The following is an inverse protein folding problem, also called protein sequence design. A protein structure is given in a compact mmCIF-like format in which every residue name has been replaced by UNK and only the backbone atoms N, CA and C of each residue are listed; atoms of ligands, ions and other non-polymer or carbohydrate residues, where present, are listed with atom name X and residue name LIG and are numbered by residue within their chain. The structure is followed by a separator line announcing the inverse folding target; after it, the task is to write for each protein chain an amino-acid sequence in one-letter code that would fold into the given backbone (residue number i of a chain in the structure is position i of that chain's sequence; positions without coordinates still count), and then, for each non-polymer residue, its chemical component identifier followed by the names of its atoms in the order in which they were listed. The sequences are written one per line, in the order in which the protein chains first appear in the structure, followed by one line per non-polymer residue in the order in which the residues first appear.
data_IF_100256274113
#
_entry.id   IF_100256274113
#
_cell.length_a   1.000
_cell.length_b   1.000
_cell.length_c   1.000
_cell.angle_alpha   90.00
_cell.angle_beta   90.00
_cell.angle_gamma   90.00
#
_symmetry.space_group_name_H-M   'P 1'
#
loop_
_entity.id
_entity.type
_entity.pdbx_description
1 polymer ?
#
# COMPACT_ATOMS: atom_id res chain seq x y z
N UNK A 1 -10.56 -9.75 14.57
CA UNK A 1 -10.17 -9.51 12.97
C UNK A 1 -8.79 -8.80 12.84
N UNK A 2 -8.14 -8.98 12.70
CA UNK A 2 -6.53 -8.61 12.66
C UNK A 2 -6.54 -8.35 11.16
N UNK A 3 -6.91 -7.21 10.32
CA UNK A 3 -6.33 -6.71 9.13
C UNK A 3 -4.80 -5.87 8.97
N UNK A 4 -3.96 -7.61 8.48
CA UNK A 4 -2.40 -6.81 8.68
C UNK A 4 -2.75 -6.64 7.46
N UNK A 5 -2.74 -5.66 6.96
CA UNK A 5 -2.40 -4.60 5.71
C UNK A 5 -1.00 -4.73 5.55
N UNK A 6 -0.29 -6.14 4.86
CA UNK A 6 1.07 -6.33 4.85
C UNK A 6 1.38 -4.45 4.15
N UNK A 7 1.23 -3.86 4.43
CA UNK A 7 2.38 -2.45 4.00
C UNK A 7 3.39 -2.83 3.21
N UNK A 8 4.03 -3.47 3.32
CA UNK A 8 4.69 -4.21 2.71
C UNK A 8 4.38 -4.62 1.08
N UNK A 9 3.31 -4.62 1.26
CA UNK A 9 2.45 -5.32 0.02
C UNK A 9 2.63 -4.96 -1.31
N UNK A 10 2.51 -3.33 -0.91
CA UNK A 10 3.18 -2.14 -1.95
C UNK A 10 4.61 -2.79 -3.24
N UNK A 11 5.07 -3.76 -2.95
CA UNK A 11 6.38 -4.17 -3.51
C UNK A 11 6.54 -5.61 -3.74
N UNK A 12 5.99 -6.60 -2.88
CA UNK A 12 6.55 -7.69 -2.78
C UNK A 12 4.96 -9.06 -2.36
N UNK A 13 5.11 -10.21 -2.75
CA UNK A 13 4.68 -11.18 -3.38
C UNK A 13 5.03 -12.03 -1.63
N UNK A 14 4.36 -12.59 -1.02
CA UNK A 14 4.73 -13.29 0.16
C UNK A 14 5.48 -14.52 -0.19
N UNK A 15 6.17 -15.26 0.90
CA UNK A 15 6.82 -16.50 0.57
C UNK A 15 5.43 -17.37 1.03
N UNK A 16 5.47 -18.86 0.75
CA UNK A 16 4.17 -19.49 0.71
C UNK A 16 4.12 -19.71 2.55
N UNK A 17 5.57 -20.33 3.25
CA UNK A 17 5.05 -20.12 4.44
C UNK A 17 4.38 -19.35 5.34
N UNK A 18 4.04 -17.85 4.92
CA UNK A 18 3.81 -16.75 5.47
C UNK A 18 1.95 -17.11 5.47
N UNK A 19 0.94 -17.29 3.83
CA UNK A 19 0.18 -17.78 3.73
C UNK A 19 -0.65 -18.96 4.57
N UNK A 20 0.38 -19.69 4.60
CA UNK A 20 0.36 -21.14 5.42
C UNK A 20 0.14 -21.04 6.96
N UNK A 21 1.10 -19.90 7.80
CA UNK A 21 0.72 -19.79 8.88
C UNK A 21 -0.21 -18.80 8.90
N UNK A 22 -0.65 -18.01 7.88
CA UNK A 22 -2.40 -17.31 8.13
C UNK A 22 -3.37 -17.79 7.89
N UNK A 23 -2.85 -18.91 7.44
CA UNK A 23 -4.48 -20.22 7.29
C UNK A 23 -4.31 -20.82 8.61
N UNK A 24 -3.22 -20.97 9.00
CA UNK A 24 -3.33 -21.91 10.57
C UNK A 24 -3.97 -20.73 11.65
N UNK A 25 -3.33 -19.71 11.55
CA UNK A 25 -4.12 -18.36 12.50
C UNK A 25 -5.66 -18.10 12.21
N UNK A 26 -5.80 -18.38 11.08
CA UNK A 26 -7.22 -17.67 10.76
C UNK A 26 -6.96 -15.94 10.11
N UNK A 27 -5.98 -15.88 10.20
CA UNK A 27 -5.57 -14.53 9.39
C UNK A 27 -6.03 -14.03 8.18
N UNK A 28 -7.03 -13.06 8.09
CA UNK A 28 -7.42 -12.80 6.67
C UNK A 28 -6.26 -11.62 6.10
N UNK A 29 -5.71 -12.28 4.50
CA UNK A 29 -4.95 -11.44 4.10
C UNK A 29 -5.19 -10.32 2.80
N UNK A 30 -5.22 -9.71 2.86
CA UNK A 30 -5.37 -8.44 1.99
C UNK A 30 -3.84 -8.34 0.60
N UNK A 31 -4.17 -8.96 -0.35
CA UNK A 31 -2.87 -9.21 -0.92
C UNK A 31 -2.89 -7.87 -2.29
N UNK A 32 -1.71 -7.15 -2.01
CA UNK A 32 -1.60 -6.51 -3.78
C UNK A 32 -0.44 -6.81 -4.60
N UNK A 33 -0.93 -6.58 -6.01
CA UNK A 33 0.04 -6.52 -6.76
C UNK A 33 0.68 -5.38 -6.76
N UNK A 34 2.08 -5.70 -7.22
CA UNK A 34 3.04 -5.56 -6.89
C UNK A 34 3.20 -3.39 -7.76
N UNK A 35 2.19 -3.06 -7.52
CA UNK A 35 1.96 -1.76 -8.02
C UNK A 35 2.19 -0.83 -6.97
N UNK A 36 2.56 0.89 -6.52
CA UNK A 36 2.59 1.05 -5.60
C UNK A 36 3.16 2.71 -5.96
N UNK A 37 2.58 4.12 -5.64
CA UNK A 37 2.91 5.25 -5.63
C UNK A 37 3.67 5.42 -6.74
N UNK A 38 3.53 4.54 -7.97
CA UNK A 38 4.17 5.64 -9.27
C UNK A 38 2.95 5.43 -10.47
N UNK A 39 3.34 6.09 -11.20
CA UNK A 39 2.73 5.83 -12.75
C UNK A 39 3.37 5.17 -13.67
N UNK A 40 3.09 3.74 -14.29
CA UNK A 40 4.01 3.41 -15.59
C UNK A 40 3.23 3.30 -16.93
N UNK A 41 3.92 3.46 -17.93
CA UNK A 41 3.45 3.12 -19.16
C UNK A 41 3.62 1.81 -19.81
N UNK A 42 2.28 1.36 -19.99
CA UNK A 42 1.88 0.37 -20.60
C UNK A 42 2.44 -0.10 -21.78
N UNK A 43 4.05 -0.45 -22.02
CA UNK A 43 4.28 -0.89 -23.70
C UNK A 43 3.69 -2.39 -23.90
N UNK A 44 3.42 -3.00 -24.97
CA UNK A 44 3.81 -4.19 -25.45
C UNK A 44 4.58 -5.10 -24.22
N UNK A 45 5.88 -5.20 -24.17
CA UNK A 45 6.73 -5.30 -23.43
C UNK A 45 6.37 -6.05 -22.23
N UNK A 46 6.07 -4.67 -21.13
CA UNK A 46 5.55 -4.67 -20.04
C UNK A 46 4.44 -5.46 -20.07
N UNK A 47 3.78 -5.39 -20.81
CA UNK A 47 2.44 -6.14 -20.74
C UNK A 47 2.43 -7.49 -20.44
N UNK A 48 3.29 -8.05 -21.75
CA UNK A 48 3.43 -9.49 -22.02
C UNK A 48 4.07 -9.35 -20.38
N UNK A 49 5.41 -9.02 -19.49
CA UNK A 49 6.11 -9.06 -18.70
C UNK A 49 5.26 -9.25 -17.19
N UNK A 50 4.46 -8.19 -17.02
CA UNK A 50 3.25 -8.19 -16.23
C UNK A 50 1.60 -9.10 -16.06
N UNK A 51 1.77 -9.35 -17.44
CA UNK A 51 0.60 -10.64 -17.28
C UNK A 51 1.34 -11.88 -17.15
N UNK A 52 2.35 -12.10 -17.57
CA UNK A 52 2.93 -13.49 -16.66
C UNK A 52 2.97 -13.44 -14.99
N UNK A 53 3.79 -12.29 -14.86
CA UNK A 53 3.93 -12.41 -13.57
C UNK A 53 2.54 -12.36 -12.65
N UNK A 54 1.39 -12.05 -13.04
CA UNK A 54 0.04 -11.86 -12.58
C UNK A 54 -0.57 -13.58 -12.30
N UNK A 55 -0.22 -14.12 -13.66
CA UNK A 55 -0.68 -15.44 -13.66
C UNK A 55 0.47 -16.44 -12.68
N UNK A 56 1.54 -16.19 -12.68
CA UNK A 56 2.33 -16.88 -12.07
C UNK A 56 1.97 -16.63 -10.38
N UNK A 57 1.94 -15.49 -9.68
CA UNK A 57 1.63 -15.38 -8.21
C UNK A 57 0.13 -15.43 -8.52
N UNK A 58 -0.81 -15.31 -8.70
CA UNK A 58 -2.87 -15.83 -8.77
C UNK A 58 -2.56 -17.55 -8.52
N UNK A 59 -1.71 -18.49 -9.34
CA UNK A 59 -1.75 -19.54 -9.43
C UNK A 59 -1.25 -20.22 -8.05
N UNK A 60 -0.01 -19.54 -7.59
CA UNK A 60 0.86 -20.21 -6.68
C UNK A 60 0.27 -19.70 -5.01
N UNK A 61 -1.23 -18.16 -5.23
CA UNK A 61 -1.59 -18.16 -4.30
C UNK A 61 -3.19 -18.58 -3.77
N UNK A 62 -3.47 -18.04 -4.92
CA UNK A 62 -4.97 -18.55 -5.13
C UNK A 62 -5.56 -19.46 -3.82
N UNK A 63 -4.62 -20.45 -3.93
CA UNK A 63 -5.68 -21.76 -2.87
C UNK A 63 -5.30 -21.66 -1.28
N UNK A 64 -4.89 -20.47 -1.10
CA UNK A 64 -4.47 -20.42 0.59
C UNK A 64 -6.13 -19.24 0.72
N UNK A 65 -6.73 -20.50 1.83
CA UNK A 65 -7.92 -19.99 2.59
C UNK A 65 -7.79 -18.96 2.82
N UNK A 66 -6.73 -17.73 3.61
CA UNK A 66 -6.63 -16.75 4.32
C UNK A 66 -6.37 -15.66 3.30
N UNK A 67 -6.27 -15.64 2.38
CA UNK A 67 -6.10 -14.81 1.11
C UNK A 67 -7.69 -14.47 0.94
N UNK A 68 -8.37 -13.09 1.36
CA UNK A 68 -9.19 -12.70 1.68
C UNK A 68 -9.42 -11.83 0.46
N UNK A 69 -8.77 -11.31 -0.32
CA UNK A 69 -8.79 -10.47 -1.55
C UNK A 69 -7.54 -10.14 -2.35
N UNK A 70 -7.82 -9.67 -3.65
CA UNK A 70 -6.44 -9.22 -4.36
C UNK A 70 -6.85 -7.57 -4.66
N UNK A 71 -5.77 -6.75 -4.47
CA UNK A 71 -5.71 -5.59 -4.70
C UNK A 71 -4.71 -5.12 -5.95
N UNK A 72 -5.35 -3.84 -6.61
CA UNK A 72 -4.61 -3.80 -7.85
C UNK A 72 -3.68 -2.77 -7.58
N UNK A 73 -3.44 -1.98 -6.83
CA UNK A 73 -2.51 -1.33 -6.60
C UNK A 73 -2.62 -0.21 -5.05
N UNK A 74 -1.73 0.70 -4.93
CA UNK A 74 -1.52 1.49 -3.62
C UNK A 74 -1.17 2.96 -4.14
N UNK A 75 -2.30 3.36 -3.88
CA UNK A 75 -2.28 5.18 -3.96
C UNK A 75 -2.36 5.34 -5.50
N UNK A 76 -2.15 4.66 -6.42
CA UNK A 76 -2.35 5.01 -7.89
C UNK A 76 -3.09 5.96 -8.46
N UNK A 77 -4.81 5.13 -7.79
CA UNK A 77 -5.67 6.01 -8.40
C UNK A 77 -6.15 7.05 -8.26
N UNK A 78 -5.96 7.81 -6.96
CA UNK A 78 -6.14 8.95 -6.53
C UNK A 78 -5.00 9.88 -7.02
N UNK A 79 -3.74 9.10 -6.99
CA UNK A 79 -2.59 10.51 -8.10
C UNK A 79 -3.09 10.59 -8.85
N UNK A 80 -3.67 9.04 -10.06
CA UNK A 80 -3.40 9.36 -11.29
C UNK A 80 -4.72 10.22 -12.06
N UNK A 81 -6.09 10.39 -10.24
CA UNK A 81 -6.85 11.34 -10.96
C UNK A 81 -6.68 12.96 -10.62
N UNK A 82 -5.47 13.32 -9.47
CA UNK A 82 -5.37 14.21 -9.38
C UNK A 82 -4.41 14.76 -10.05
N UNK A 83 -3.84 14.14 -11.61
CA UNK A 83 -2.82 14.33 -12.23
C UNK A 83 -1.23 14.49 -11.72
N UNK A 84 -1.04 14.21 -10.55
CA UNK A 84 0.04 13.48 -9.74
C UNK A 84 0.78 12.51 -10.62
N UNK A 85 2.13 13.13 -10.41
CA UNK A 85 2.83 11.86 -11.92
C UNK A 85 2.76 11.72 -13.09
N UNK A 86 1.40 12.25 -13.23
CA UNK A 86 1.04 11.51 -14.67
C UNK A 86 1.62 12.52 -16.17
N UNK A 87 2.42 12.35 -16.67
CA UNK A 87 3.14 13.28 -17.48
C UNK A 87 2.01 13.34 -18.98
N UNK A 88 1.08 12.55 -19.30
CA UNK A 88 0.49 12.67 -20.41
C UNK A 88 -0.76 11.81 -20.15
N UNK A 89 -2.00 12.06 -20.68
CA UNK A 89 -3.24 11.59 -21.06
C UNK A 89 -3.25 10.11 -21.10
N UNK A 90 -1.96 9.21 -21.77
CA UNK A 90 -2.18 8.12 -22.06
C UNK A 90 -2.21 7.16 -20.74
N UNK A 91 -1.44 7.61 -20.24
CA UNK A 91 -1.30 7.03 -18.72
C UNK A 91 -2.27 7.21 -17.84
N UNK A 92 -2.77 7.64 -18.24
CA UNK A 92 -4.39 7.46 -17.62
C UNK A 92 -5.19 6.59 -18.31
N UNK A 93 -5.01 6.56 -19.70
CA UNK A 93 -5.70 4.69 -20.23
C UNK A 93 -4.77 3.58 -20.06
N UNK A 94 -3.79 3.36 -19.89
CA UNK A 94 -2.66 2.95 -19.45
C UNK A 94 -3.05 1.85 -17.90
N UNK A 95 -3.53 3.03 -16.68
CA UNK A 95 -3.59 2.91 -15.63
C UNK A 95 -5.50 1.70 -15.89
N UNK A 96 -5.93 1.98 -16.43
CA UNK A 96 -7.29 1.44 -16.40
C UNK A 96 -7.46 0.92 -17.09
N UNK A 97 -6.57 0.66 -17.89
CA UNK A 97 -6.17 -0.99 -18.90
C UNK A 97 -5.61 -1.98 -18.11
N UNK A 98 -4.39 -1.45 -17.03
CA UNK A 98 -3.95 -2.33 -16.05
C UNK A 98 -4.73 -3.13 -15.14
N UNK A 99 -5.56 -1.95 -14.48
CA UNK A 99 -5.94 -2.52 -12.84
C UNK A 99 -7.74 -2.82 -13.21
N UNK A 100 -7.93 -2.04 -14.47
CA UNK A 100 -9.95 -2.11 -14.62
C UNK A 100 -10.13 -3.31 -15.80
N UNK A 101 -9.00 -3.44 -16.65
CA UNK A 101 -9.06 -4.41 -17.71
C UNK A 101 -8.44 -5.82 -17.86
N UNK A 102 -6.78 -5.25 -17.59
CA UNK A 102 -6.57 -6.99 -17.46
C UNK A 102 -6.12 -7.88 -15.94
N UNK A 103 -6.03 -6.93 -15.09
CA UNK A 103 -5.99 -7.58 -13.86
C UNK A 103 -7.90 -8.44 -13.77
N UNK A 104 -8.25 -7.64 -13.91
CA UNK A 104 -9.47 -8.77 -13.88
C UNK A 104 -9.99 -9.93 -14.91
N UNK A 105 -9.92 -9.29 -16.03
CA UNK A 105 -9.57 -10.44 -16.73
C UNK A 105 -8.80 -11.63 -16.77
N UNK A 106 -7.52 -11.60 -15.95
CA UNK A 106 -6.50 -12.86 -15.75
C UNK A 106 -7.44 -13.52 -14.29
N UNK A 107 -7.86 -12.64 -13.08
CA UNK A 107 -8.35 -13.22 -11.87
C UNK A 107 -9.63 -13.81 -12.66
N UNK A 108 -10.53 -14.03 -13.53
CA UNK A 108 -11.50 -14.00 -13.83
C UNK A 108 -11.46 -15.80 -14.79
N UNK A 109 -10.20 -15.78 -15.12
CA UNK A 109 -9.72 -17.26 -15.59
C UNK A 109 -9.04 -17.85 -14.39
N UNK A 110 -8.04 -17.28 -13.64
CA UNK A 110 -7.03 -18.42 -12.54
C UNK A 110 -8.08 -18.42 -11.47
N UNK A 111 -8.33 -17.46 -11.22
CA UNK A 111 -9.24 -17.47 -9.61
C UNK A 111 -10.41 -16.60 -9.84
N UNK A 112 -11.64 -17.55 -10.35
CA UNK A 112 -13.05 -17.02 -10.96
C UNK A 112 -13.18 -16.48 -9.31
N UNK A 113 -13.67 -16.92 -8.37
CA UNK A 113 -14.17 -16.61 -6.63
C UNK A 113 -13.13 -15.78 -5.83
N UNK A 114 -12.12 -15.11 -6.74
CA UNK A 114 -11.33 -14.28 -5.98
C UNK A 114 -12.29 -12.70 -5.75
N UNK A 115 -12.42 -12.00 -4.83
CA UNK A 115 -12.83 -11.16 -4.79
C UNK A 115 -11.32 -10.12 -5.29
N UNK A 116 -11.87 -8.68 -5.99
CA UNK A 116 -10.36 -7.73 -6.67
C UNK A 116 -11.18 -6.91 -5.81
N UNK A 117 -10.02 -5.86 -5.90
CA UNK A 117 -10.78 -4.31 -5.34
C UNK A 117 -9.05 -3.79 -6.57
N UNK A 118 -9.85 -2.80 -7.14
CA UNK A 118 -8.62 -2.21 -7.93
C UNK A 118 -8.22 -1.42 -7.78
N UNK A 119 -7.93 -0.65 -6.51
CA UNK A 119 -6.84 0.29 -5.81
C UNK A 119 -7.21 0.25 -4.61
N UNK A 120 -5.98 1.14 -3.74
CA UNK A 120 -6.23 1.37 -2.25
C UNK A 120 -5.74 2.49 -1.84
N UNK A 121 -6.41 3.78 -1.59
CA UNK A 121 -7.75 3.54 -1.51
C UNK A 121 -8.63 3.67 -2.88
N UNK A 122 -9.60 3.40 -2.86
CA UNK A 122 -10.63 3.62 -3.64
C UNK A 122 -12.10 3.15 -3.34
N UNK A 123 -12.82 3.55 -4.50
CA UNK A 123 -14.18 3.90 -4.44
C UNK A 123 -15.41 2.60 -5.27
N UNK A 124 -14.25 2.08 -6.05
CA UNK A 124 -14.65 0.92 -6.97
C UNK A 124 -14.05 1.49 -8.27
N UNK A 125 -13.08 2.08 -8.18
CA UNK A 125 -12.19 1.93 -9.55
C UNK A 125 -12.54 3.41 -10.41
N UNK A 126 -12.23 3.47 -11.70
CA UNK A 126 -12.66 4.69 -12.88
C UNK A 126 -12.42 5.93 -12.21
N UNK A 127 -11.68 6.02 -11.40
CA UNK A 127 -11.42 7.35 -10.76
C UNK A 127 -12.83 8.02 -9.71
N UNK A 128 -13.62 7.50 -9.73
CA UNK A 128 -14.65 8.07 -8.91
C UNK A 128 -14.51 7.91 -7.44
N UNK A 129 -13.84 9.36 -7.63
CA UNK A 129 -13.74 9.93 -5.94
C UNK A 129 -12.87 8.86 -4.83
N UNK A 130 -12.00 8.68 -5.14
CA UNK A 130 -11.04 7.47 -4.33
C UNK A 130 -11.27 7.65 -2.78
N UNK A 131 -11.22 8.56 -2.43
CA UNK A 131 -11.18 9.08 -0.90
C UNK A 131 -12.56 9.30 -0.78
N UNK A 132 -13.55 8.62 -0.92
CA UNK A 132 -14.73 8.82 -0.71
C UNK A 132 -14.91 8.53 0.86
N UNK A 133 -15.50 8.79 2.11
CA UNK A 133 -15.52 8.44 3.23
C UNK A 133 -16.82 7.35 3.20
N UNK A 134 -17.88 6.92 2.24
CA UNK A 134 -18.60 6.26 2.55
C UNK A 134 -18.74 5.54 1.69
N UNK A 135 -17.59 4.79 1.00
CA UNK A 135 -17.63 3.82 -0.19
C UNK A 135 -16.09 3.16 -0.26
N UNK A 136 -16.09 2.33 -0.12
CA UNK A 136 -14.53 1.41 -0.20
C UNK A 136 -13.40 2.05 0.97
N UNK A 137 -12.57 1.82 0.58
CA UNK A 137 -11.57 2.74 1.85
C UNK A 137 -10.64 3.70 1.68
N UNK A 138 -10.27 4.46 2.63
CA UNK A 138 -9.61 5.55 2.47
C UNK A 138 -8.24 5.52 3.40
N UNK A 139 -7.55 6.21 2.55
CA UNK A 139 -5.87 6.62 3.61
C UNK A 139 -5.96 7.75 4.43
N UNK A 140 -5.70 7.83 5.74
CA UNK A 140 -5.75 8.74 6.25
C UNK A 140 -4.41 9.34 7.10
N UNK A 141 -3.92 10.11 5.79
CA UNK A 141 -2.57 10.60 6.37
C UNK A 141 -2.24 11.63 7.06
N UNK A 142 -3.12 12.75 7.12
CA UNK A 142 -3.66 13.97 7.75
C UNK A 142 -2.97 14.59 9.40
N UNK A 143 -2.74 13.53 9.79
CA UNK A 143 -2.06 13.54 11.23
C UNK A 143 -0.46 13.14 11.08
N UNK A 144 -0.02 12.52 10.35
CA UNK A 144 1.32 12.14 10.17
C UNK A 144 1.74 13.07 9.14
N UNK A 145 1.39 13.20 7.45
CA UNK A 145 1.94 14.34 6.62
C UNK A 145 1.14 15.67 6.94
N UNK A 146 -0.57 15.30 7.45
CA UNK A 146 -0.65 17.51 7.60
C UNK A 146 -0.20 18.16 8.90
N UNK A 147 0.22 17.01 9.65
CA UNK A 147 0.90 17.74 10.90
C UNK A 147 -0.17 18.52 11.97
N UNK A 148 -1.61 17.67 11.36
CA UNK A 148 -2.53 17.66 12.40
C UNK A 148 -2.95 17.24 14.10
N UNK A 149 -3.39 17.67 14.64
CA UNK A 149 -3.44 16.92 16.44
C UNK A 149 -3.77 15.89 16.12
N UNK A 150 -3.14 14.62 17.08
CA UNK A 150 -3.86 13.48 17.24
C UNK A 150 -5.20 13.50 17.55
N UNK A 151 -5.80 14.37 18.06
CA UNK A 151 -6.93 14.35 18.64
C UNK A 151 -7.98 14.73 16.73
N UNK A 152 -7.42 14.70 15.94
CA UNK A 152 -8.04 15.02 14.27
C UNK A 152 -8.58 13.66 13.87
N UNK A 153 -7.93 12.33 14.31
CA UNK A 153 -8.66 10.87 14.37
C UNK A 153 -10.18 10.54 14.64
N UNK A 154 -10.32 11.81 15.77
CA UNK A 154 -11.84 11.75 16.15
C UNK A 154 -12.35 12.05 15.49
N UNK A 155 -12.45 13.06 14.62
CA UNK A 155 -13.21 13.95 13.60
C UNK A 155 -13.88 13.49 12.40
N UNK A 156 -13.10 12.25 12.44
CA UNK A 156 -13.70 10.96 10.50
C UNK A 156 -14.05 9.97 11.28
N UNK A 157 -15.30 9.52 10.83
CA UNK A 157 -16.02 8.50 10.51
C UNK A 157 -16.27 7.81 8.96
N UNK A 158 -15.18 7.50 8.60
CA UNK A 158 -14.56 6.63 7.26
C UNK A 158 -15.45 4.83 7.48
N UNK A 159 -15.76 4.89 6.31
CA UNK A 159 -16.47 3.11 6.30
C UNK A 159 -15.36 2.58 6.61
N UNK A 160 -14.18 2.10 5.71
CA UNK A 160 -12.72 1.72 6.40
C UNK A 160 -11.43 2.31 5.53
N UNK A 161 -11.28 2.41 7.07
CA UNK A 161 -9.92 2.79 6.84
C UNK A 161 -8.39 2.18 6.39
N UNK A 162 -8.09 1.97 5.44
CA UNK A 162 -6.82 0.86 4.58
C UNK A 162 -5.98 1.16 5.63
N UNK A 163 -5.38 2.68 5.44
CA UNK A 163 -3.93 3.33 5.81
C UNK A 163 -4.25 4.41 6.59
N UNK A 164 -3.62 4.94 7.70
CA UNK A 164 -3.34 5.80 8.78
C UNK A 164 -2.05 5.53 9.68
N UNK A 165 -1.64 5.96 10.83
CA UNK A 165 -0.39 6.03 11.47
C UNK A 165 0.11 7.18 11.62
N UNK A 166 1.39 6.74 12.90
CA UNK A 166 2.27 7.80 12.63
C UNK A 166 3.68 6.79 12.69
N UNK A 167 4.75 7.13 12.51
CA UNK A 167 5.97 6.69 12.69
C UNK A 167 6.79 6.79 14.01
N UNK A 168 7.17 6.09 14.12
CA UNK A 168 8.62 5.52 15.73
C UNK A 168 9.72 5.58 15.42
N UNK A 169 10.26 5.72 15.91
CA UNK A 169 11.69 5.28 15.88
C UNK A 169 11.90 3.49 16.62
N UNK A 170 12.75 2.76 15.87
CA UNK A 170 12.59 1.68 16.36
C UNK A 170 13.55 1.44 18.11
N UNK A 171 13.23 -0.11 18.65
CA UNK A 171 13.64 -0.18 19.71
C UNK A 171 15.00 -0.15 19.51
N UNK A 172 16.24 0.37 21.05
CA UNK A 172 17.28 0.65 21.23
C UNK A 172 18.17 -0.69 20.57
N UNK A 173 17.59 -1.61 21.08
CA UNK A 173 18.48 -2.92 20.38
C UNK A 173 18.75 -2.80 18.94
N UNK A 174 17.34 -2.73 18.12
CA UNK A 174 17.92 -2.33 16.63
C UNK A 174 18.89 -0.80 16.45
N UNK A 175 18.67 0.07 16.88
CA UNK A 175 19.48 1.16 16.40
C UNK A 175 20.92 1.16 16.92
N UNK A 176 21.36 0.09 18.01
CA UNK A 176 22.64 -0.27 18.13
C UNK A 176 22.89 -1.23 17.36
N UNK A 177 22.18 -2.17 16.66
CA UNK A 177 22.57 -2.32 15.55
C UNK A 177 23.20 -1.83 14.10
N UNK A 178 22.91 -0.88 13.91
CA UNK A 178 23.61 -0.15 13.03
C UNK A 178 24.13 1.25 13.42
N UNK A 179 24.56 1.39 14.61
CA UNK A 179 24.85 2.64 15.30
C UNK A 179 25.72 2.69 16.40
N UNK A 180 27.10 3.37 16.38
CA UNK A 180 28.18 3.61 17.21
C UNK A 180 27.63 4.51 18.48
N UNK A 181 27.73 4.76 19.41
CA UNK A 181 27.26 5.09 20.57
C UNK A 181 27.69 6.64 20.50
N UNK A 182 28.26 7.39 19.41
CA UNK A 182 28.29 8.57 19.18
C UNK A 182 27.13 9.10 18.15
N UNK A 183 26.51 8.15 17.30
CA UNK A 183 25.09 8.51 16.46
C UNK A 183 24.33 8.29 17.02
N UNK A 184 24.19 7.91 18.32
CA UNK A 184 22.48 7.76 19.14
C UNK A 184 21.82 9.35 19.25
N UNK A 185 21.92 10.01 18.68
CA UNK A 185 20.81 11.33 18.71
C UNK A 185 20.23 11.30 17.32
N UNK A 186 19.19 11.79 17.29
CA UNK A 186 17.92 11.43 16.05
C UNK A 186 18.43 12.11 15.20
N UNK A 187 19.41 13.17 15.40
CA UNK A 187 19.52 14.18 14.07
C UNK A 187 21.13 13.71 13.86
N UNK A 188 21.63 12.75 14.26
CA UNK A 188 22.80 11.98 13.54
C UNK A 188 22.85 11.63 12.03
N UNK A 189 23.91 12.43 11.35
CA UNK A 189 23.95 11.64 9.66
C UNK A 189 23.36 10.36 9.86
N UNK A 190 24.13 9.54 10.66
CA UNK A 190 23.46 8.12 10.64
C UNK A 190 22.03 7.72 10.94
N UNK A 191 21.62 8.07 11.95
CA UNK A 191 20.02 8.20 12.20
C UNK A 191 19.00 8.65 10.80
N UNK A 192 19.77 10.00 10.41
CA UNK A 192 18.54 10.69 9.46
C UNK A 192 19.00 9.57 7.87
N UNK A 193 20.36 9.25 7.82
CA UNK A 193 20.17 8.19 6.58
C UNK A 193 19.36 6.56 6.60
N UNK A 194 19.19 6.41 7.80
CA UNK A 194 18.60 5.42 7.80
C UNK A 194 16.71 5.42 8.06
N UNK A 195 16.59 7.24 8.02
CA UNK A 195 15.20 7.93 7.92
C UNK A 195 14.42 7.50 6.49
N UNK A 196 13.88 7.21 6.03
CA UNK A 196 13.79 7.03 4.50
C UNK A 196 12.43 8.15 4.10
N UNK A 197 11.72 8.60 5.09
CA UNK A 197 10.94 9.97 4.87
C UNK A 197 11.37 10.94 5.32
N UNK A 198 11.46 11.82 4.72
CA UNK A 198 11.85 13.36 4.58
C UNK A 198 11.32 13.84 5.39
N UNK A 199 12.27 14.89 6.79
CA UNK A 199 11.27 15.44 8.03
C UNK A 199 10.70 14.58 9.12
N UNK A 200 10.72 13.11 8.92
CA UNK A 200 9.86 12.38 9.70
C UNK A 200 10.94 12.80 10.99
N UNK A 201 12.08 12.47 11.42
CA UNK A 201 12.62 12.40 12.70
C UNK A 201 12.01 13.75 13.26
N UNK A 202 12.11 14.95 12.95
CA UNK A 202 11.91 16.42 13.64
C UNK A 202 10.42 16.48 13.76
N UNK A 203 9.45 15.75 12.40
CA UNK A 203 8.05 15.38 12.87
C UNK A 203 7.68 14.86 14.28
N UNK A 204 8.00 14.06 14.67
CA UNK A 204 8.26 12.99 15.90
C UNK A 204 8.61 13.95 16.72
N UNK A 205 9.95 14.48 17.01
CA UNK A 205 9.74 15.50 17.85
C UNK A 205 9.17 16.51 18.26
N UNK A 206 8.28 17.38 16.95
CA UNK A 206 7.43 18.19 17.18
C UNK A 206 6.05 17.62 17.61
N UNK A 207 5.34 16.54 17.53
CA UNK A 207 4.75 15.80 18.75
C UNK A 207 4.68 15.39 19.88
N UNK A 208 6.19 15.10 20.13
CA UNK A 208 6.73 14.99 21.44
C UNK A 208 6.84 16.01 22.51
N UNK A 209 6.76 17.03 21.76
CA UNK A 209 6.86 18.33 22.40
C UNK A 209 5.51 19.30 22.84
N UNK A 210 4.35 18.56 22.34
CA UNK A 210 2.81 19.13 22.54
C UNK A 210 2.48 18.36 23.85
#
# INVERSE_FOLDING_TARGET
MIWQDFAMGCGHYPDDDFLDVCDELGLLVWQDFMFACAVYNLTEEFEENITAEFIDNVRRLRHHPSLALWCGNNEMEDFVKQGEWVSCERQRADYIKMYEYIIPKILKEEDPQAFYWPASPSSGGSFDFPQDPNRGDVHYWMVWHGLLPFTDYRNHKFRYVSEFGFQSFPCMETIESFTEPEDRNVFSYVMEKHQRNASANGRIVSYLSQ
#
